data_IF_029941278246
#
_entry.id   IF_029941278246
#
_cell.length_a   1.000
_cell.length_b   1.000
_cell.length_c   1.000
_cell.angle_alpha   90.00
_cell.angle_beta   90.00
_cell.angle_gamma   90.00
#
_symmetry.space_group_name_H-M   'P 1'
#
loop_
_entity.id
_entity.type
_entity.pdbx_description
1 polymer ?
#
# COMPACT_ATOMS: atom_id res chain seq x y z
N UNK A 1 15.28 -14.73 -7.16
CA UNK A 1 15.38 -13.79 -7.79
C UNK A 1 14.48 -12.95 -6.74
N UNK A 2 14.81 -12.09 -5.57
CA UNK A 2 13.69 -11.22 -5.13
C UNK A 2 13.79 -10.17 -5.84
N UNK A 3 12.79 -9.69 -6.99
CA UNK A 3 12.47 -8.70 -8.04
C UNK A 3 12.66 -7.71 -7.30
N UNK A 4 13.80 -6.28 -7.12
CA UNK A 4 13.65 -5.41 -6.92
C UNK A 4 12.18 -4.52 -6.71
N UNK A 5 11.04 -4.84 -6.25
CA UNK A 5 10.12 -4.48 -6.48
C UNK A 5 9.39 -4.12 -4.51
N UNK A 6 7.88 -3.21 -4.68
CA UNK A 6 7.44 -2.88 -3.23
C UNK A 6 6.99 -4.20 -3.16
N UNK A 7 6.82 -5.47 -2.53
CA UNK A 7 6.14 -6.89 -2.84
C UNK A 7 5.16 -6.69 -1.54
N UNK A 8 3.93 -7.21 -1.40
CA UNK A 8 3.42 -7.57 0.06
C UNK A 8 3.06 -9.15 0.09
N UNK A 9 3.12 -9.71 1.03
CA UNK A 9 2.78 -11.17 1.35
C UNK A 9 2.04 -11.53 2.43
N UNK A 10 0.74 -11.90 2.08
CA UNK A 10 -0.48 -11.98 3.17
C UNK A 10 -0.19 -13.50 3.43
N UNK A 11 -0.10 -14.14 4.40
CA UNK A 11 -0.45 -15.34 5.03
C UNK A 11 -2.36 -15.35 5.99
N UNK A 12 -2.87 -15.49 5.45
CA UNK A 12 -4.27 -16.03 5.52
C UNK A 12 -4.60 -17.14 5.88
N UNK A 13 -6.18 -17.04 6.66
CA UNK A 13 -6.62 -18.53 7.12
C UNK A 13 -6.70 -19.41 5.89
N UNK A 14 -7.17 -19.01 5.00
CA UNK A 14 -7.41 -19.93 3.94
C UNK A 14 -6.53 -19.94 2.70
N UNK A 15 -5.32 -19.84 3.14
CA UNK A 15 -4.65 -19.78 2.00
C UNK A 15 -3.44 -18.43 1.86
N UNK A 16 -2.94 -17.81 0.55
CA UNK A 16 -2.03 -16.82 0.58
C UNK A 16 -2.24 -16.11 -0.24
N UNK A 17 -1.84 -14.77 -0.48
CA UNK A 17 -2.59 -13.54 -1.50
C UNK A 17 -0.46 -13.16 -1.75
N UNK A 18 -0.17 -13.18 -2.69
CA UNK A 18 0.92 -12.10 -3.14
C UNK A 18 0.82 -10.95 -4.24
N UNK A 19 1.23 -9.70 -3.67
CA UNK A 19 1.00 -8.20 -4.24
C UNK A 19 2.67 -8.19 -4.93
N UNK A 20 2.57 -8.48 -6.06
CA UNK A 20 3.82 -7.38 -6.82
C UNK A 20 4.28 -6.22 -6.70
N UNK A 21 5.32 -5.49 -6.72
CA UNK A 21 5.16 -4.28 -6.80
C UNK A 21 4.12 -3.25 -7.13
N UNK A 22 3.37 -3.05 -6.03
CA UNK A 22 1.89 -2.41 -5.47
C UNK A 22 2.33 -0.82 -5.77
N UNK A 23 3.56 -0.57 -5.17
CA UNK A 23 3.98 0.77 -5.55
C UNK A 23 4.36 1.38 -6.96
N UNK A 24 4.84 0.74 -7.94
CA UNK A 24 5.50 1.10 -9.31
C UNK A 24 4.44 0.52 -9.85
N UNK A 25 2.97 0.11 -9.90
CA UNK A 25 2.31 -1.07 -10.72
C UNK A 25 2.59 -0.54 -12.20
N UNK A 26 3.26 0.38 -12.66
CA UNK A 26 3.02 0.87 -14.28
C UNK A 26 4.29 -0.09 -14.69
N UNK A 27 5.41 -0.09 -13.47
CA UNK A 27 6.89 -1.05 -14.38
C UNK A 27 6.48 -2.50 -14.77
N UNK A 28 5.59 -3.01 -13.81
CA UNK A 28 4.80 -4.23 -13.64
C UNK A 28 4.30 -4.63 -13.10
N UNK A 29 2.92 -5.38 -12.37
CA UNK A 29 2.62 -5.80 -11.41
C UNK A 29 2.02 -7.18 -11.40
N UNK A 30 1.82 -7.90 -9.92
CA UNK A 30 0.58 -9.08 -10.25
C UNK A 30 0.20 -9.12 -8.76
N UNK A 31 -1.21 -9.64 -9.08
CA UNK A 31 -1.60 -10.32 -7.51
C UNK A 31 -2.16 -11.77 -7.75
N UNK A 32 -1.14 -12.79 -7.18
CA UNK A 32 -1.35 -13.85 -6.88
C UNK A 32 -2.28 -14.49 -5.92
N UNK A 33 -2.96 -15.10 -6.25
CA UNK A 33 -4.21 -15.41 -4.97
C UNK A 33 -3.89 -17.37 -5.12
N UNK A 34 -3.30 -17.77 -3.73
CA UNK A 34 -3.41 -19.38 -3.44
C UNK A 34 -4.37 -19.29 -2.25
N UNK A 35 -5.57 -20.00 -2.88
CA UNK A 35 -6.50 -20.66 -2.25
C UNK A 35 -5.71 -21.56 -1.28
N UNK A 36 -6.15 -22.08 0.14
CA UNK A 36 -5.76 -23.58 0.46
C UNK A 36 -6.06 -24.52 -0.16
N UNK A 37 -7.40 -24.64 -0.72
CA UNK A 37 -8.27 -25.30 -2.00
C UNK A 37 -8.41 -24.98 -2.97
N UNK A 38 -7.91 -25.07 -3.99
CA UNK A 38 -8.14 -25.07 -5.33
C UNK A 38 -6.86 -24.26 -6.05
N UNK A 39 -7.54 -23.78 -7.64
CA UNK A 39 -6.02 -23.59 -8.41
C UNK A 39 -5.78 -22.49 -7.64
N UNK A 40 -4.51 -21.74 -8.02
CA UNK A 40 -3.67 -20.45 -8.05
C UNK A 40 -4.56 -20.18 -9.09
N UNK A 41 -4.75 -18.75 -8.75
CA UNK A 41 -4.70 -17.48 -10.17
C UNK A 41 -3.75 -16.33 -9.93
N UNK A 42 -3.57 -15.55 -10.81
CA UNK A 42 -2.65 -14.62 -10.84
C UNK A 42 -3.39 -13.82 -12.00
N UNK A 43 -3.82 -12.78 -11.51
CA UNK A 43 -4.86 -11.33 -11.87
C UNK A 43 -3.10 -10.11 -12.25
N UNK A 44 -3.37 -9.68 -13.41
CA UNK A 44 -2.48 -8.24 -13.96
C UNK A 44 -3.67 -7.40 -14.46
N UNK A 45 -3.48 -6.21 -14.27
CA UNK A 45 -4.23 -5.02 -15.23
C UNK A 45 -3.18 -3.85 -15.88
N UNK A 46 -3.27 -4.61 -16.93
CA UNK A 46 -2.37 -3.73 -17.80
C UNK A 46 -3.46 -2.95 -18.94
N UNK A 47 -2.48 -1.93 -19.52
CA UNK A 47 -4.02 -1.15 -20.57
C UNK A 47 -3.66 -0.25 -19.93
N UNK A 48 -5.18 0.60 -20.63
CA UNK A 48 -5.91 2.10 -20.45
C UNK A 48 -6.66 1.96 -19.38
N UNK A 49 -6.28 1.53 -18.12
CA UNK A 49 -6.82 1.44 -16.62
C UNK A 49 -7.02 2.53 -16.04
N UNK A 50 -7.27 3.48 -15.25
CA UNK A 50 -7.23 4.00 -14.07
C UNK A 50 -5.62 3.64 -13.46
N UNK A 51 -4.66 4.43 -13.80
CA UNK A 51 -3.59 4.43 -11.94
C UNK A 51 -3.60 4.17 -11.28
N UNK A 52 -3.50 3.90 -9.50
CA UNK A 52 -3.56 4.35 -8.67
C UNK A 52 -3.62 5.54 -8.44
N UNK A 53 -2.80 6.39 -8.82
CA UNK A 53 -2.63 7.78 -8.53
C UNK A 53 -4.04 8.15 -9.44
N UNK A 54 -4.73 8.13 -10.39
CA UNK A 54 -5.99 8.73 -10.91
C UNK A 54 -6.93 8.44 -10.09
N UNK A 55 -7.09 7.24 -9.20
CA UNK A 55 -8.25 6.21 -8.54
C UNK A 55 -7.94 7.54 -6.97
N UNK A 56 -6.59 7.86 -6.75
CA UNK A 56 -6.28 8.17 -5.87
C UNK A 56 -7.31 9.66 -5.83
N UNK A 57 -6.95 10.27 -7.02
CA UNK A 57 -7.65 12.04 -7.51
C UNK A 57 -8.94 11.70 -7.36
N UNK A 58 -9.55 11.11 -7.91
CA UNK A 58 -10.93 10.69 -8.12
C UNK A 58 -11.50 10.74 -6.31
N UNK A 59 -11.06 9.86 -5.78
CA UNK A 59 -11.35 9.83 -4.13
C UNK A 59 -11.30 11.04 -3.71
N UNK A 60 -10.03 11.48 -4.41
CA UNK A 60 -9.85 12.98 -3.61
C UNK A 60 -11.23 14.48 -3.97
N UNK A 61 -11.71 13.95 -5.13
CA UNK A 61 -12.20 15.02 -6.05
C UNK A 61 -13.50 14.68 -5.34
N UNK A 62 -14.09 13.50 -4.92
CA UNK A 62 -15.44 13.06 -4.38
C UNK A 62 -15.42 13.66 -2.66
N UNK A 63 -14.02 13.92 -2.08
CA UNK A 63 -14.59 13.84 -0.75
C UNK A 63 -14.37 15.51 -0.36
N UNK A 64 -14.00 16.24 -1.52
CA UNK A 64 -13.82 17.75 -1.76
C UNK A 64 -15.10 18.54 -2.20
N UNK A 65 -15.75 17.26 -3.06
CA UNK A 65 -17.18 17.83 -3.66
C UNK A 65 -18.11 17.45 -2.48
N UNK A 66 -17.78 16.29 -1.64
CA UNK A 66 -19.20 16.03 -0.56
C UNK A 66 -19.76 14.57 -0.90
N UNK A 67 -19.73 13.83 -2.20
CA UNK A 67 -20.18 12.94 -2.64
C UNK A 67 -19.52 11.52 -1.70
N UNK A 68 -18.20 11.11 -1.18
CA UNK A 68 -17.83 9.96 -0.33
C UNK A 68 -16.77 10.89 0.91
N UNK A 69 -16.58 10.22 1.68
CA UNK A 69 -15.35 10.84 2.36
C UNK A 69 -13.89 10.26 1.75
N UNK A 70 -13.15 10.82 2.04
CA UNK A 70 -11.65 10.21 1.82
C UNK A 70 -11.17 8.60 2.15
N UNK A 71 -10.64 7.94 2.12
CA UNK A 71 -10.69 6.74 1.96
C UNK A 71 -9.41 6.11 3.26
N UNK A 72 -8.57 7.45 3.71
CA UNK A 72 -7.71 7.68 4.89
C UNK A 72 -7.99 8.79 5.53
N UNK A 73 -7.82 9.19 6.68
CA UNK A 73 -8.17 10.80 7.66
C UNK A 73 -6.33 10.72 8.02
N UNK A 74 -6.39 11.76 8.63
CA UNK A 74 -5.56 12.23 9.31
C UNK A 74 -5.26 11.33 11.05
N UNK A 75 -5.74 11.16 11.34
CA UNK A 75 -5.61 9.98 12.28
C UNK A 75 -4.88 8.83 11.97
N UNK A 76 -5.11 8.18 10.14
CA UNK A 76 -4.73 7.01 10.20
C UNK A 76 -2.87 7.51 9.63
N UNK A 77 -3.20 8.92 9.44
CA UNK A 77 -1.50 9.59 9.18
C UNK A 77 -0.85 9.58 10.41
N UNK A 78 -1.25 10.38 11.43
CA UNK A 78 -0.70 9.54 12.69
C UNK A 78 -0.22 8.49 12.96
N UNK A 79 -1.00 7.78 12.91
CA UNK A 79 -0.97 6.46 13.40
C UNK A 79 0.15 5.74 12.82
N UNK A 80 0.32 6.63 11.70
CA UNK A 80 1.33 5.59 10.56
C UNK A 80 2.75 5.87 10.84
N UNK A 81 2.78 7.35 11.30
CA UNK A 81 3.95 7.69 11.58
C UNK A 81 4.64 7.74 13.30
N UNK A 82 3.33 7.38 14.05
CA UNK A 82 4.01 7.00 15.16
C UNK A 82 5.01 5.45 15.25
N UNK A 83 3.64 4.89 14.42
CA UNK A 83 4.29 3.42 14.10
C UNK A 83 6.09 3.15 13.54
N UNK A 84 5.81 4.11 12.49
CA UNK A 84 7.28 4.11 12.21
C UNK A 84 8.51 5.00 12.97
N UNK A 85 8.19 5.78 14.05
CA UNK A 85 8.47 6.48 15.19
C UNK A 85 9.18 5.23 15.98
N UNK A 86 7.62 4.65 16.72
CA UNK A 86 7.91 2.97 16.92
C UNK A 86 9.51 2.30 16.97
N UNK A 87 9.32 1.76 15.54
CA UNK A 87 10.57 0.74 14.49
C UNK A 87 11.22 1.37 14.48
N UNK A 88 11.74 2.86 14.51
CA UNK A 88 13.47 3.87 14.46
C UNK A 88 13.73 3.24 16.41
N UNK A 89 12.60 3.59 17.30
CA UNK A 89 13.25 3.33 18.48
C UNK A 89 13.70 1.81 18.75
N UNK A 90 12.77 0.66 18.39
CA UNK A 90 13.08 -0.34 18.58
C UNK A 90 14.56 -0.69 17.74
N UNK A 91 14.86 -0.24 16.54
CA UNK A 91 15.67 -0.62 15.81
C UNK A 91 16.95 0.09 16.56
N UNK A 92 17.16 1.47 17.34
CA UNK A 92 18.19 2.17 18.45
C UNK A 92 18.63 3.26 17.37
N UNK A 93 17.91 3.31 16.39
CA UNK A 93 18.24 4.80 15.08
C UNK A 93 17.83 5.53 16.01
N UNK A 94 16.87 5.69 16.83
CA UNK A 94 16.79 7.17 17.23
C UNK A 94 15.54 7.67 16.54
N UNK A 95 14.52 8.46 16.89
CA UNK A 95 13.43 9.04 16.40
C UNK A 95 14.19 10.12 14.67
N UNK A 96 13.38 10.28 13.84
CA UNK A 96 14.06 10.77 12.47
C UNK A 96 14.12 12.57 13.08
N UNK A 97 15.02 13.17 13.07
CA UNK A 97 15.26 14.55 13.66
C UNK A 97 14.44 15.32 13.10
N UNK A 98 13.23 16.17 13.71
CA UNK A 98 12.94 16.96 13.29
C UNK A 98 13.47 18.65 13.10
N UNK A 99 13.34 18.91 11.78
CA UNK A 99 13.99 20.55 11.48
C UNK A 99 12.82 21.05 12.12
N UNK A 100 12.69 21.50 13.25
CA UNK A 100 12.30 22.16 14.58
C UNK A 100 13.52 23.67 13.57
N UNK A 101 12.88 24.72 12.49
CA UNK A 101 12.81 26.11 12.75
C UNK A 101 12.53 26.95 13.61
N UNK A 102 13.74 27.07 14.53
CA UNK A 102 13.44 28.23 16.06
C UNK A 102 12.95 29.45 14.91
#
# INVERSE_FOLDING_TARGET
>A
ALSAGFNLHLRLSRGSLSVTNFLFPWIYHSLAVVPEHGPKRVEQLYGGGETTFELQLKAFAEAVRGVAPFPTTSADAVANMELIDEIYEASQLGKRPSRMRA
#
